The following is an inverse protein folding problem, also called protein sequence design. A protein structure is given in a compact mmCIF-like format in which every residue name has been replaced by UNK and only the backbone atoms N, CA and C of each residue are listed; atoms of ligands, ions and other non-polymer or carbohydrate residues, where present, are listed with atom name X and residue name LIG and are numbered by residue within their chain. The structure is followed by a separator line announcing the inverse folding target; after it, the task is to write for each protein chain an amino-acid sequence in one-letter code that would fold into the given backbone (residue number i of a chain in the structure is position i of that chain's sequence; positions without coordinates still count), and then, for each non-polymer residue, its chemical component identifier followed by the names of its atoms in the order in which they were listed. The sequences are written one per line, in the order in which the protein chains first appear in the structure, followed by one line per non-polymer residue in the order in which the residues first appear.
data_IF_905876013672
#
_entry.id   IF_905876013672
#
_cell.length_a   1.000
_cell.length_b   1.000
_cell.length_c   1.000
_cell.angle_alpha   90.00
_cell.angle_beta   90.00
_cell.angle_gamma   90.00
#
_symmetry.space_group_name_H-M   'P 1'
#
loop_
_entity.id
_entity.type
_entity.pdbx_description
1 polymer ?
#
# COMPACT_ATOMS: atom_id res chain seq x y z
N UNK A 1 21.03 30.40 -17.40
CA UNK A 1 20.79 29.41 -16.29
C UNK A 1 20.57 27.93 -17.07
N UNK A 2 21.92 27.35 -15.35
CA UNK A 2 22.44 26.35 -15.37
C UNK A 2 21.47 25.51 -14.57
N UNK A 3 20.83 24.62 -14.59
CA UNK A 3 19.88 23.59 -13.55
C UNK A 3 21.17 23.16 -13.15
N UNK A 4 21.25 22.85 -11.73
CA UNK A 4 21.82 22.27 -10.73
C UNK A 4 21.78 20.87 -11.13
N UNK A 5 22.60 20.21 -11.50
CA UNK A 5 22.30 18.71 -11.32
C UNK A 5 23.28 18.43 -9.94
N UNK A 6 22.10 18.24 -8.71
CA UNK A 6 22.72 17.50 -7.37
C UNK A 6 23.41 15.96 -7.67
N UNK A 7 24.78 16.15 -7.28
CA UNK A 7 25.12 15.07 -6.63
C UNK A 7 24.41 13.98 -6.31
N UNK A 8 24.13 13.15 -6.78
CA UNK A 8 23.43 11.97 -5.74
C UNK A 8 23.85 11.37 -4.48
N UNK A 9 24.77 11.96 -4.26
CA UNK A 9 25.26 11.07 -2.43
C UNK A 9 24.93 11.78 -1.74
N UNK A 10 24.32 12.70 -1.38
CA UNK A 10 24.01 13.53 0.29
C UNK A 10 22.20 14.15 -0.18
N UNK A 11 21.75 13.73 0.92
CA UNK A 11 20.28 14.19 1.08
C UNK A 11 19.42 13.21 1.57
N UNK A 12 18.33 13.41 1.81
CA UNK A 12 16.60 13.06 2.77
C UNK A 12 16.15 12.66 1.82
N UNK A 13 15.26 11.40 2.40
CA UNK A 13 14.50 10.66 1.69
C UNK A 13 12.85 11.52 2.67
N UNK A 14 11.91 12.12 1.47
CA UNK A 14 10.90 12.89 1.95
C UNK A 14 9.58 12.03 0.89
N UNK A 15 8.49 11.92 1.84
CA UNK A 15 7.13 11.74 0.94
C UNK A 15 6.33 12.33 0.09
N UNK A 16 6.23 12.00 -1.34
CA UNK A 16 5.48 12.63 -2.48
C UNK A 16 4.62 13.21 -1.94
N UNK A 17 3.29 12.11 -0.86
CA UNK A 17 1.89 12.98 -0.44
C UNK A 17 2.36 14.02 0.66
N UNK A 18 3.35 13.97 1.79
CA UNK A 18 4.02 15.13 2.40
C UNK A 18 4.43 16.32 1.79
N UNK A 19 4.72 15.67 0.76
CA UNK A 19 5.83 17.10 -0.18
C UNK A 19 4.78 17.77 -0.79
N UNK A 20 3.49 17.22 -0.97
CA UNK A 20 2.26 17.72 -2.34
C UNK A 20 1.02 18.42 -1.02
N UNK A 21 1.20 18.00 0.02
CA UNK A 21 0.61 18.64 1.11
C UNK A 21 1.15 19.93 1.60
N UNK A 22 2.48 19.97 2.05
CA UNK A 22 3.19 21.06 2.08
C UNK A 22 3.35 22.51 0.98
N UNK A 23 3.12 21.83 -0.01
CA UNK A 23 3.05 23.20 -0.92
C UNK A 23 1.84 23.19 -1.08
N UNK A 24 0.30 22.88 -0.72
CA UNK A 24 -0.49 23.35 -0.88
C UNK A 24 -1.05 24.27 0.20
N UNK A 25 -0.65 23.80 1.28
CA UNK A 25 -0.46 24.68 2.36
C UNK A 25 0.10 26.05 2.40
N UNK A 26 1.59 25.89 1.90
CA UNK A 26 1.97 27.17 1.55
C UNK A 26 1.72 28.37 0.61
N UNK A 27 0.81 27.57 -0.41
CA UNK A 27 -0.03 28.42 -1.26
C UNK A 27 -1.13 29.22 -0.58
N UNK A 28 -2.00 28.17 0.02
CA UNK A 28 -3.43 28.28 0.96
C UNK A 28 -2.45 29.82 1.47
N UNK A 29 -1.85 30.01 2.27
CA UNK A 29 -1.00 30.98 3.45
C UNK A 29 -0.73 32.56 2.09
N UNK A 30 -0.35 32.51 0.95
CA UNK A 30 -0.35 33.29 -0.12
C UNK A 30 -1.26 33.47 -0.46
N UNK A 31 -2.17 32.96 -0.55
CA UNK A 31 -4.03 33.64 -1.07
C UNK A 31 -3.88 34.11 0.25
N UNK A 32 -4.01 33.75 1.40
CA UNK A 32 -4.83 34.00 2.44
C UNK A 32 -4.33 35.75 2.61
N UNK A 33 -3.10 35.81 2.82
CA UNK A 33 -1.76 37.20 3.05
C UNK A 33 -2.15 38.07 1.78
N UNK A 34 -3.20 37.82 0.74
CA UNK A 34 -3.28 38.77 -0.64
C UNK A 34 -4.56 39.48 -0.44
N UNK A 35 -5.81 38.41 0.41
CA UNK A 35 -7.00 38.67 0.77
C UNK A 35 -7.32 40.00 2.14
N UNK A 36 -6.82 39.41 3.21
CA UNK A 36 -6.22 40.44 4.56
C UNK A 36 -5.58 41.98 3.78
N UNK A 37 -4.86 41.70 3.07
CA UNK A 37 -4.47 43.15 2.53
C UNK A 37 -5.10 44.06 2.21
N UNK A 38 -6.39 43.48 1.48
CA UNK A 38 -7.80 44.47 0.70
C UNK A 38 -8.48 44.73 1.93
N UNK A 39 -8.42 44.33 2.82
CA UNK A 39 -9.57 44.31 3.96
C UNK A 39 -9.83 45.35 4.45
N UNK A 40 -8.63 46.45 4.60
CA UNK A 40 -8.22 47.65 5.48
C UNK A 40 -8.20 48.71 5.49
N UNK A 41 -9.35 48.88 4.60
CA UNK A 41 -10.08 50.19 3.90
C UNK A 41 -11.76 50.24 3.65
N UNK A 42 -12.73 50.34 4.47
CA UNK A 42 -13.93 49.85 4.22
C UNK A 42 -14.90 51.39 5.68
N UNK A 43 -14.64 52.53 5.17
CA UNK A 43 -15.84 52.97 6.36
C UNK A 43 -17.07 53.39 5.87
N UNK A 44 -17.95 52.85 6.40
CA UNK A 44 -19.92 52.71 6.58
C UNK A 44 -20.43 53.23 5.47
N UNK A 45 -21.88 52.82 6.01
CA UNK A 45 -23.28 52.93 5.49
C UNK A 45 -23.65 52.50 4.61
N UNK A 46 -24.71 51.27 4.00
CA UNK A 46 -25.85 51.57 3.54
C UNK A 46 -26.47 49.92 3.52
N UNK A 47 -28.12 50.19 3.43
CA UNK A 47 -29.48 49.56 3.84
C UNK A 47 -29.76 48.23 2.88
N UNK A 48 -30.15 47.19 3.75
CA UNK A 48 -31.21 45.92 3.38
C UNK A 48 -31.08 45.18 2.28
N UNK A 49 -32.30 44.43 2.09
CA UNK A 49 -32.27 43.17 2.61
C UNK A 49 -32.51 41.87 2.00
N UNK A 50 -32.31 40.77 2.88
CA UNK A 50 -33.13 39.25 2.86
C UNK A 50 -32.58 38.06 1.30
N UNK A 51 -32.37 36.98 1.34
CA UNK A 51 -32.83 36.06 2.21
C UNK A 51 -32.24 34.33 2.80
N UNK A 52 -32.51 33.76 3.21
CA UNK A 52 -32.08 32.59 3.90
C UNK A 52 -31.40 31.78 2.76
N UNK A 53 -30.38 30.87 3.23
CA UNK A 53 -30.68 29.60 3.99
C UNK A 53 -29.45 28.90 4.51
N UNK A 54 -29.98 28.08 5.86
CA UNK A 54 -29.40 27.57 6.91
C UNK A 54 -29.01 25.97 6.40
N UNK A 55 -28.00 24.99 7.44
CA UNK A 55 -27.90 23.77 7.19
C UNK A 55 -26.46 23.50 6.51
N UNK A 56 -25.50 22.88 7.70
CA UNK A 56 -25.31 22.47 8.50
C UNK A 56 -23.74 22.33 9.08
N UNK A 57 -23.35 22.96 10.33
CA UNK A 57 -22.28 22.92 11.38
C UNK A 57 -22.24 21.50 11.47
N UNK A 58 -21.06 20.86 11.49
CA UNK A 58 -20.25 20.11 12.42
C UNK A 58 -18.95 20.71 13.12
N UNK A 59 -18.98 21.61 14.19
CA UNK A 59 -18.08 22.27 14.60
C UNK A 59 -17.05 21.23 15.16
N UNK A 60 -16.45 20.20 14.51
CA UNK A 60 -15.06 19.36 14.66
C UNK A 60 -14.46 20.44 16.41
N UNK A 61 -14.69 20.57 17.20
CA UNK A 61 -13.63 20.81 18.31
C UNK A 61 -12.08 21.52 18.11
N UNK A 62 -11.69 22.26 17.98
CA UNK A 62 -10.41 22.65 18.31
C UNK A 62 -9.45 21.84 18.87
N UNK A 63 -8.49 20.97 18.88
CA UNK A 63 -7.81 20.57 19.33
C UNK A 63 -6.99 21.26 18.14
N UNK A 64 -6.16 22.40 18.66
CA UNK A 64 -5.06 23.11 18.33
C UNK A 64 -3.21 22.18 18.86
N UNK A 65 -3.89 20.81 18.22
CA UNK A 65 -2.77 19.80 18.59
C UNK A 65 -2.70 18.68 17.42
N UNK A 66 -3.11 19.07 16.29
CA UNK A 66 -3.46 18.62 15.02
C UNK A 66 -1.59 18.64 14.68
N UNK A 67 -0.65 18.19 14.92
CA UNK A 67 0.58 18.55 14.59
C UNK A 67 1.16 18.10 13.35
N UNK A 68 0.67 18.96 12.24
CA UNK A 68 0.93 18.59 10.92
C UNK A 68 2.07 17.65 11.09
N UNK A 69 1.82 16.40 10.46
CA UNK A 69 2.44 15.40 10.56
C UNK A 69 3.43 15.53 9.53
N UNK A 70 4.54 15.11 9.01
CA UNK A 70 5.10 15.62 8.03
C UNK A 70 6.18 14.23 8.04
N UNK A 71 6.44 12.97 6.55
CA UNK A 71 7.40 12.20 6.34
C UNK A 71 6.58 10.60 6.67
N UNK A 72 5.20 11.19 7.46
CA UNK A 72 4.56 9.49 8.40
C UNK A 72 4.30 8.70 6.94
N UNK A 73 3.95 9.29 6.27
CA UNK A 73 3.66 8.38 4.53
C UNK A 73 4.45 7.56 4.44
N UNK A 74 5.88 7.51 4.87
CA UNK A 74 7.19 6.97 4.44
C UNK A 74 7.38 5.79 5.48
N UNK A 75 6.53 6.03 6.75
CA UNK A 75 6.77 5.38 7.64
C UNK A 75 6.53 4.38 7.29
N UNK A 76 6.58 2.54 7.58
CA UNK A 76 5.78 1.65 7.84
C UNK A 76 5.35 1.46 9.31
N UNK A 77 4.69 0.66 9.25
CA UNK A 77 3.98 0.42 10.82
C UNK A 77 5.28 0.03 12.02
N UNK A 78 6.09 -0.42 11.46
CA UNK A 78 7.32 -0.73 12.43
C UNK A 78 7.99 0.63 12.75
N UNK A 79 7.81 1.56 12.07
CA UNK A 79 8.30 2.74 12.78
C UNK A 79 9.60 3.16 11.72
N UNK A 80 9.93 2.21 10.43
CA UNK A 80 11.62 2.31 10.11
C UNK A 80 10.68 3.07 8.20
N UNK A 81 11.76 3.08 7.60
CA UNK A 81 11.87 3.70 6.16
C UNK A 81 10.79 2.13 5.09
N UNK A 82 9.52 2.78 4.51
CA UNK A 82 8.69 2.13 3.90
C UNK A 82 9.93 1.19 2.58
N UNK A 83 8.90 -0.20 2.24
CA UNK A 83 10.00 -0.34 1.29
C UNK A 83 9.09 0.01 -0.21
N UNK A 84 7.88 1.13 -0.51
CA UNK A 84 7.26 1.78 -1.13
C UNK A 84 8.53 2.89 -2.14
N UNK A 85 8.92 1.78 -2.42
CA UNK A 85 10.46 3.63 -3.28
C UNK A 85 9.72 5.02 -4.54
N UNK A 86 8.35 3.95 -4.58
CA UNK A 86 7.66 5.02 -5.61
C UNK A 86 6.98 6.09 -5.07
N UNK A 87 6.86 5.79 -3.63
CA UNK A 87 5.99 7.27 -2.74
C UNK A 87 7.00 8.43 -1.98
N UNK A 88 8.37 7.81 -2.11
CA UNK A 88 9.39 9.26 -1.88
C UNK A 88 9.90 9.44 -2.79
N UNK A 89 10.77 10.58 -2.74
CA UNK A 89 11.66 11.37 -3.11
C UNK A 89 12.59 11.77 -2.62
N UNK A 90 13.92 11.88 -3.03
CA UNK A 90 15.21 12.27 -2.47
C UNK A 90 15.59 13.72 -2.44
N UNK A 91 15.79 14.54 -1.30
CA UNK A 91 15.92 16.24 -1.49
C UNK A 91 16.92 16.29 -1.18
N UNK A 92 17.65 17.74 -1.35
CA UNK A 92 19.04 17.62 -0.86
C UNK A 92 18.81 18.01 0.40
N UNK A 93 20.02 18.48 1.42
CA UNK A 93 19.71 18.89 2.72
C UNK A 93 19.93 20.03 3.21
N UNK A 94 20.13 21.01 2.56
CA UNK A 94 19.19 22.40 1.96
C UNK A 94 17.87 22.24 2.40
N UNK A 95 17.41 21.76 1.51
CA UNK A 95 15.41 21.21 1.27
C UNK A 95 15.33 20.92 2.70
N UNK A 96 15.78 19.56 3.30
CA UNK A 96 15.44 19.06 4.75
C UNK A 96 15.95 19.84 5.46
N UNK A 97 16.80 20.70 5.72
CA UNK A 97 17.34 21.72 7.08
C UNK A 97 15.59 23.04 6.76
N UNK A 98 15.60 23.38 5.86
CA UNK A 98 13.78 24.14 5.70
C UNK A 98 12.88 23.39 6.15
N UNK A 99 12.48 22.28 5.91
CA UNK A 99 11.63 21.59 5.78
C UNK A 99 11.42 20.91 7.59
N UNK A 100 12.82 20.70 8.16
CA UNK A 100 12.87 20.49 9.63
C UNK A 100 12.60 21.76 10.52
N UNK A 101 12.39 22.83 9.69
CA UNK A 101 12.45 24.11 10.74
C UNK A 101 10.69 24.59 10.99
N UNK A 102 10.50 23.47 10.08
CA UNK A 102 8.54 23.41 10.39
C UNK A 102 7.99 22.10 10.64
N UNK A 103 8.91 21.17 10.44
CA UNK A 103 8.35 20.17 11.06
C UNK A 103 9.38 19.30 12.10
N UNK A 104 9.96 19.81 13.29
CA UNK A 104 10.83 19.32 13.87
C UNK A 104 10.61 17.80 14.42
N UNK A 105 9.24 17.51 14.57
CA UNK A 105 9.46 16.03 14.78
C UNK A 105 9.38 15.21 13.93
N UNK A 106 9.63 15.37 12.23
CA UNK A 106 9.42 14.60 11.48
C UNK A 106 10.63 13.38 11.57
N UNK A 107 9.93 12.20 10.98
CA UNK A 107 11.04 11.15 10.90
C UNK A 107 12.00 11.26 10.11
N UNK A 108 13.17 11.23 9.84
CA UNK A 108 14.13 11.40 9.19
C UNK A 108 14.90 10.27 8.24
N UNK A 109 15.11 10.12 7.53
CA UNK A 109 15.50 9.27 6.73
C UNK A 109 17.01 9.69 5.62
N UNK A 110 17.84 9.41 5.73
CA UNK A 110 19.19 9.81 5.23
C UNK A 110 19.01 8.69 3.68
N UNK A 111 19.73 9.47 2.52
CA UNK A 111 19.95 8.76 1.12
C UNK A 111 20.36 7.31 1.22
N UNK A 112 21.49 6.88 2.06
CA UNK A 112 21.91 5.70 2.31
C UNK A 112 21.35 4.41 3.18
N UNK A 113 19.88 5.21 3.91
CA UNK A 113 18.49 4.73 5.07
C UNK A 113 18.11 3.47 3.62
N UNK A 114 18.49 2.20 4.64
CA UNK A 114 17.87 0.95 4.09
C UNK A 114 16.26 1.16 4.11
N UNK A 115 15.92 0.29 3.59
CA UNK A 115 13.84 0.24 3.85
C UNK A 115 13.51 -0.72 5.41
N UNK A 116 13.21 -1.02 5.64
CA UNK A 116 12.83 -1.72 6.40
C UNK A 116 13.11 -3.30 6.49
N UNK A 117 14.01 -3.89 7.34
CA UNK A 117 14.06 -5.41 7.04
C UNK A 117 13.06 -5.78 6.89
N UNK A 118 12.43 -5.62 8.07
CA UNK A 118 10.86 -6.85 8.62
C UNK A 118 10.14 -6.69 6.80
N UNK A 119 9.74 -5.80 6.56
CA UNK A 119 9.02 -5.64 5.38
C UNK A 119 9.58 -5.98 4.03
N UNK A 120 10.68 -6.27 3.84
CA UNK A 120 11.78 -6.73 2.77
C UNK A 120 12.15 -8.48 3.07
N UNK A 121 11.77 -8.98 4.14
CA UNK A 121 11.49 -10.38 4.53
C UNK A 121 10.18 -10.73 4.04
N UNK A 122 9.15 -10.28 4.68
CA UNK A 122 7.53 -10.53 4.18
C UNK A 122 7.40 -10.37 2.84
N UNK A 123 8.23 -9.48 2.13
CA UNK A 123 8.11 -9.27 0.44
C UNK A 123 8.37 -10.58 0.09
N UNK A 124 9.95 -11.08 0.36
CA UNK A 124 10.32 -12.21 -0.02
C UNK A 124 9.75 -13.31 0.46
N UNK A 125 9.49 -13.03 1.45
CA UNK A 125 8.29 -14.88 1.96
C UNK A 125 6.77 -14.98 1.00
N UNK A 126 6.67 -13.58 0.77
CA UNK A 126 5.56 -13.52 -0.67
C UNK A 126 5.50 -14.55 -1.82
N UNK A 127 6.85 -13.62 -2.21
CA UNK A 127 7.04 -14.06 -3.46
C UNK A 127 7.61 -15.81 -3.31
N UNK A 128 8.42 -15.84 -2.61
CA UNK A 128 8.87 -17.35 -2.58
C UNK A 128 7.54 -18.38 -2.30
N UNK A 129 6.65 -18.33 -1.58
CA UNK A 129 5.32 -18.83 -1.52
C UNK A 129 4.35 -18.52 -2.53
N UNK A 130 4.13 -17.65 -3.22
CA UNK A 130 3.78 -17.70 -4.52
C UNK A 130 4.60 -18.36 -5.48
N UNK A 131 5.57 -18.49 -5.71
CA UNK A 131 6.28 -19.03 -6.72
C UNK A 131 6.27 -20.95 -6.32
N UNK A 132 6.20 -21.34 -4.54
CA UNK A 132 6.38 -22.55 -4.45
C UNK A 132 4.59 -23.07 -5.26
N UNK A 133 3.48 -22.11 -4.85
CA UNK A 133 2.12 -22.15 -5.39
C UNK A 133 1.80 -22.28 -6.80
N UNK A 134 2.29 -21.54 -7.56
CA UNK A 134 2.75 -22.31 -8.76
C UNK A 134 3.23 -23.00 -9.24
N UNK A 135 4.27 -23.72 -9.11
CA UNK A 135 5.35 -24.97 -9.25
C UNK A 135 4.20 -26.09 -8.93
N UNK A 136 3.61 -26.13 -7.53
CA UNK A 136 2.32 -26.97 -7.54
C UNK A 136 1.51 -27.03 -8.10
N UNK A 137 0.76 -26.15 -8.69
CA UNK A 137 -0.21 -26.19 -9.69
C UNK A 137 -0.22 -26.10 -10.69
N UNK A 138 1.32 -26.19 -11.08
CA UNK A 138 1.79 -26.51 -12.18
C UNK A 138 1.89 -28.01 -12.49
N UNK A 139 2.59 -28.68 -11.80
CA UNK A 139 2.90 -29.97 -11.47
C UNK A 139 1.32 -30.89 -11.57
N UNK A 140 0.59 -30.06 -10.62
CA UNK A 140 -0.42 -30.90 -10.96
C UNK A 140 -1.75 -30.50 -12.43
N UNK A 141 -1.30 -29.90 -13.17
CA UNK A 141 -1.91 -29.19 -14.34
C UNK A 141 -1.41 -30.86 -15.42
N UNK A 142 0.05 -30.71 -15.16
CA UNK A 142 0.99 -32.09 -15.66
C UNK A 142 0.66 -33.20 -15.80
N UNK A 143 0.11 -33.21 -14.24
CA UNK A 143 -0.23 -34.57 -13.96
C UNK A 143 -1.36 -35.11 -14.67
N UNK A 144 -2.35 -34.17 -14.58
CA UNK A 144 -3.72 -34.57 -15.40
C UNK A 144 -3.39 -34.40 -16.89
N UNK A 145 -2.88 -33.95 -17.39
CA UNK A 145 -2.62 -33.95 -18.92
C UNK A 145 -1.77 -35.17 -19.08
N UNK A 146 -1.06 -36.02 -18.70
CA UNK A 146 -0.40 -37.27 -18.62
C UNK A 146 -1.85 -38.65 -18.49
N UNK A 147 -2.46 -38.16 -17.74
CA UNK A 147 -3.66 -39.34 -17.38
C UNK A 147 -4.58 -39.22 -18.72
N UNK A 148 -4.70 -37.71 -19.44
CA UNK A 148 -5.65 -37.90 -20.84
C UNK A 148 -4.79 -38.41 -21.86
N UNK A 149 -3.52 -37.97 -22.13
CA UNK A 149 -3.09 -38.64 -22.98
C UNK A 149 -2.11 -40.14 -23.09
N UNK A 150 -2.68 -40.68 -21.98
CA UNK A 150 -2.48 -42.14 -21.36
C UNK A 150 -0.84 -42.47 -21.46
N UNK A 151 -0.16 -41.48 -20.79
CA UNK A 151 1.32 -41.13 -20.62
C UNK A 151 1.39 -41.67 -19.04
N UNK A 152 2.53 -42.82 -19.04
CA UNK A 152 2.75 -43.36 -17.09
C UNK A 152 1.46 -44.13 -17.14
N UNK A 153 0.72 -44.70 -17.91
CA UNK A 153 -0.17 -45.91 -17.41
C UNK A 153 0.12 -47.02 -16.94
N UNK A 154 0.06 -47.37 -15.70
CA UNK A 154 0.52 -48.97 -15.19
C UNK A 154 0.04 -49.88 -16.42
N UNK A 155 0.48 -50.74 -16.92
CA UNK A 155 0.13 -52.13 -17.83
C UNK A 155 -0.49 -52.50 -16.53
N UNK A 156 -1.99 -52.72 -16.61
CA UNK A 156 -2.75 -53.76 -16.04
C UNK A 156 -2.48 -55.03 -16.50
N UNK A 157 -1.37 -55.54 -15.59
CA UNK A 157 -1.79 -57.25 -15.76
C UNK A 157 -2.88 -57.97 -15.73
N UNK A 158 -2.96 -58.87 -16.53
CA UNK A 158 -4.37 -60.08 -16.37
C UNK A 158 -4.99 -60.02 -15.20
N UNK A 159 -6.07 -59.10 -14.94
CA UNK A 159 -6.63 -59.79 -13.51
C UNK A 159 -6.72 -61.42 -13.36
N UNK A 160 -6.01 -61.82 -12.05
CA UNK A 160 -5.54 -63.25 -11.63
C UNK A 160 -7.23 -63.81 -11.91
N UNK A 161 -7.51 -64.43 -13.12
CA UNK A 161 -8.86 -65.52 -13.16
C UNK A 161 -9.19 -66.28 -12.22
N UNK A 162 -9.57 -65.53 -10.82
CA UNK A 162 -10.13 -66.15 -10.08
C UNK A 162 -11.20 -67.10 -10.90
N UNK A 163 -11.30 -67.96 -11.11
CA UNK A 163 -12.11 -68.95 -11.61
C UNK A 163 -13.43 -68.82 -10.27
N UNK A 164 -14.52 -68.36 -11.15
CA UNK A 164 -16.25 -68.42 -10.65
C UNK A 164 -16.25 -69.67 -10.67
N UNK A 165 -15.81 -70.36 -9.36
CA UNK A 165 -16.56 -71.55 -9.00
C UNK A 165 -18.35 -71.09 -9.27
N UNK A 166 -19.08 -71.51 -9.79
CA UNK A 166 -20.67 -71.02 -9.60
C UNK A 166 -20.78 -72.14 -8.42
N UNK A 167 -20.61 -70.80 -7.37
CA UNK A 167 -21.28 -70.88 -5.80
C UNK A 167 -22.97 -70.50 -5.91
N UNK A 168 -23.38 -71.69 -6.37
CA UNK A 168 -25.02 -72.37 -6.70
C UNK A 168 -25.56 -70.73 -6.05
N UNK A 169 -26.37 -69.97 -6.73
CA UNK A 169 -27.56 -68.41 -6.32
C UNK A 169 -28.92 -69.66 -4.86
N UNK A 170 -28.18 -69.40 -3.88
CA UNK A 170 -28.96 -69.75 -2.95
C UNK A 170 -28.93 -68.62 -1.70
N UNK A 171 -29.70 -68.12 -2.14
CA UNK A 171 -30.06 -66.99 -0.97
C UNK A 171 -29.62 -65.93 0.09
N UNK A 172 -28.61 -65.08 -0.39
CA UNK A 172 -28.69 -63.69 0.45
C UNK A 172 -29.77 -63.21 0.35
N UNK A 173 -30.47 -63.44 1.12
CA UNK A 173 -31.66 -62.35 1.56
C UNK A 173 -30.86 -61.49 2.54
N UNK A 174 -31.26 -60.29 2.11
CA UNK A 174 -30.51 -58.97 2.54
C UNK A 174 -31.21 -58.89 3.79
N UNK A 175 -31.06 -58.95 5.10
CA UNK A 175 -31.97 -58.88 6.38
C UNK A 175 -31.50 -57.22 6.19
N UNK A 176 -32.04 -56.09 6.10
CA UNK A 176 -32.04 -54.93 6.78
C UNK A 176 -32.53 -54.72 8.10
N UNK A 177 -31.59 -54.64 9.11
CA UNK A 177 -31.28 -54.30 10.14
C UNK A 177 -30.09 -53.26 10.61
#
# INVERSE_FOLDING_TARGET
MYIAVCSSSDGYWVGKPSLRSWRQLALEQLEEDEEESKHSNGQTNGQGPHINNKFGMEANVGTEDETKTFNEDIVCTHGALSILETERKLVSTEVWTKLREYFPRAPEFTHMQEPCRQCLTLEQEEKDNEAVSKMMALEQKNQLLNLFHEKNRPVLTKWPQVKRRAVDCEAFNFQFF
#
